data_IF_261667967224
#
_entry.id   IF_261667967224
#
_cell.length_a   1.000
_cell.length_b   1.000
_cell.length_c   1.000
_cell.angle_alpha   90.00
_cell.angle_beta   90.00
_cell.angle_gamma   90.00
#
_symmetry.space_group_name_H-M   'P 1'
#
loop_
_entity.id
_entity.type
_entity.pdbx_description
1 polymer ?
#
# COMPACT_ATOMS: atom_id res chain seq x y z
N UNK A 1 12.49 6.08 6.32
CA UNK A 1 12.57 4.93 6.07
C UNK A 1 13.65 4.36 6.07
N UNK A 2 14.83 5.21 4.86
CA UNK A 2 16.19 4.11 4.74
C UNK A 2 17.37 4.76 5.66
N UNK A 3 17.13 5.71 6.25
CA UNK A 3 18.03 6.34 7.72
C UNK A 3 17.92 4.95 8.86
N UNK A 4 18.97 4.63 9.91
CA UNK A 4 18.76 4.01 10.52
C UNK A 4 17.46 4.51 11.11
N UNK A 5 16.83 3.48 12.45
CA UNK A 5 15.75 3.54 12.93
C UNK A 5 14.36 3.39 11.70
N UNK A 6 14.34 3.89 10.62
CA UNK A 6 13.71 4.49 9.53
C UNK A 6 12.44 3.02 9.12
N UNK A 7 12.60 2.40 10.00
CA UNK A 7 11.29 1.00 10.24
C UNK A 7 9.88 1.46 10.72
N UNK A 8 10.11 2.44 12.22
CA UNK A 8 9.51 2.78 12.29
C UNK A 8 8.85 3.75 11.52
N UNK A 9 9.18 4.57 10.47
CA UNK A 9 8.77 5.08 9.91
C UNK A 9 7.83 4.55 8.68
N UNK A 10 8.25 2.94 8.03
CA UNK A 10 7.49 2.76 7.42
C UNK A 10 5.83 1.97 8.01
N UNK A 11 6.08 1.67 9.56
CA UNK A 11 5.36 1.17 10.01
C UNK A 11 4.11 2.06 10.27
N UNK A 12 4.55 3.66 10.45
CA UNK A 12 3.61 4.67 10.45
C UNK A 12 2.95 4.89 9.20
N UNK A 13 3.39 4.90 8.21
CA UNK A 13 3.00 4.76 6.67
C UNK A 13 2.09 4.05 6.27
N UNK A 14 2.21 2.63 6.86
CA UNK A 14 1.34 1.70 6.62
C UNK A 14 -0.01 2.01 7.71
N UNK A 15 0.50 2.14 8.55
CA UNK A 15 -0.71 2.55 9.54
C UNK A 15 -1.62 3.86 9.11
N UNK A 16 -1.62 4.73 8.35
CA UNK A 16 -2.15 5.56 7.43
C UNK A 16 -2.21 5.17 6.42
N UNK A 17 -1.88 3.98 5.59
CA UNK A 17 -2.64 3.84 4.63
C UNK A 17 -3.70 2.60 4.77
N UNK A 18 -3.70 2.20 6.09
CA UNK A 18 -4.83 0.89 7.18
C UNK A 18 -5.84 2.39 7.30
N UNK A 19 -5.81 3.30 7.30
CA UNK A 19 -6.59 4.23 8.43
C UNK A 19 -7.98 4.33 7.92
N UNK A 20 -9.02 4.62 8.52
CA UNK A 20 -10.65 4.55 8.00
C UNK A 20 -10.67 5.40 6.59
N UNK A 21 -11.07 4.78 5.63
CA UNK A 21 -11.43 5.42 4.36
C UNK A 21 -10.20 4.95 3.25
N UNK A 22 -9.13 5.01 3.78
CA UNK A 22 -7.85 5.22 2.96
C UNK A 22 -8.07 4.01 2.05
N UNK A 23 -8.52 2.62 2.47
CA UNK A 23 -8.29 1.20 1.69
C UNK A 23 -9.13 1.98 0.71
N UNK A 24 -10.43 2.34 0.60
CA UNK A 24 -11.58 2.59 -0.25
C UNK A 24 -10.87 4.07 -1.30
N UNK A 25 -10.59 5.00 -0.99
CA UNK A 25 -9.98 6.31 -1.78
C UNK A 25 -8.37 5.63 -2.53
N UNK A 26 -7.93 4.73 -2.38
CA UNK A 26 -6.89 4.13 -2.69
C UNK A 26 -7.01 2.99 -3.78
N UNK A 27 -7.81 2.25 -3.41
CA UNK A 27 -8.43 1.35 -4.34
C UNK A 27 -8.76 2.31 -5.78
N UNK A 28 -9.61 3.46 -5.45
CA UNK A 28 -10.46 4.16 -6.60
C UNK A 28 -9.32 4.71 -7.50
N UNK A 29 -8.87 5.11 -7.02
CA UNK A 29 -7.17 6.17 -7.48
C UNK A 29 -6.27 4.79 -8.10
N UNK A 30 -6.10 3.20 -8.47
CA UNK A 30 -5.62 2.27 -8.33
C UNK A 30 -5.95 1.58 -9.31
N UNK A 31 -6.85 1.93 -10.40
CA UNK A 31 -7.54 1.63 -11.83
C UNK A 31 -8.17 2.83 -12.41
N UNK A 32 -7.85 3.05 -13.71
CA UNK A 32 -8.84 4.27 -14.16
C UNK A 32 -10.39 4.10 -13.88
N UNK A 33 -11.24 3.12 -13.72
CA UNK A 33 -12.49 2.82 -13.69
C UNK A 33 -12.77 2.70 -11.94
N UNK A 34 -12.32 3.63 -10.87
CA UNK A 34 -12.63 3.48 -10.14
C UNK A 34 -12.53 2.71 -8.71
N UNK A 35 -11.81 1.52 -9.05
CA UNK A 35 -11.61 0.15 -8.17
C UNK A 35 -12.34 -0.80 -9.24
N UNK A 36 -12.96 -1.09 -10.03
CA UNK A 36 -14.08 -1.71 -10.53
C UNK A 36 -13.00 -2.52 -11.27
N UNK A 37 -12.08 -2.87 -12.25
CA UNK A 37 -10.98 -3.44 -12.75
C UNK A 37 -10.43 -4.48 -11.85
N UNK A 38 -9.49 -3.37 -10.61
CA UNK A 38 -9.14 -4.12 -9.25
C UNK A 38 -10.18 -5.08 -8.86
N UNK A 39 -11.01 -4.92 -8.32
CA UNK A 39 -11.92 -5.94 -7.98
C UNK A 39 -11.92 -7.44 -8.48
N UNK A 40 -11.96 -7.50 -10.12
CA UNK A 40 -11.46 -9.35 -10.68
C UNK A 40 -10.32 -9.60 -9.89
N UNK A 41 -8.93 -8.69 -9.99
CA UNK A 41 -7.88 -9.07 -9.28
C UNK A 41 -7.87 -9.73 -7.78
N UNK A 42 -8.06 -8.52 -6.89
CA UNK A 42 -8.21 -8.37 -5.30
C UNK A 42 -8.78 -9.42 -4.31
N UNK A 43 -8.75 -10.50 -5.06
CA UNK A 43 -10.13 -11.59 -4.71
C UNK A 43 -9.39 -12.29 -3.10
N UNK A 44 -8.12 -12.23 -2.39
CA UNK A 44 -8.08 -12.52 -1.69
C UNK A 44 -6.83 -13.73 -2.07
N UNK A 45 -7.12 -14.11 -3.30
CA UNK A 45 -6.42 -15.49 -4.00
C UNK A 45 -5.37 -15.19 -4.86
N UNK A 46 -4.66 -16.23 -5.22
CA UNK A 46 -3.62 -15.96 -5.99
C UNK A 46 -2.18 -14.98 -5.86
N UNK A 47 -1.60 -15.25 -4.72
CA UNK A 47 -1.13 -14.02 -4.09
C UNK A 47 -1.29 -12.72 -4.40
N UNK A 48 -2.84 -12.27 -4.38
CA UNK A 48 -3.61 -10.82 -3.69
C UNK A 48 -3.86 -11.00 -1.95
N UNK A 49 -4.30 -9.69 -1.40
CA UNK A 49 -5.10 -9.34 -0.94
C UNK A 49 -6.70 -9.58 -1.34
N UNK A 50 -7.18 -9.46 -0.31
CA UNK A 50 -9.35 -8.98 -0.51
C UNK A 50 -9.03 -7.62 -0.83
N UNK A 51 -10.38 -7.23 -1.23
CA UNK A 51 -10.12 -5.61 -1.69
C UNK A 51 -10.95 -4.51 -1.00
N UNK A 52 -11.74 -5.05 0.59
CA UNK A 52 -12.28 -4.51 1.21
C UNK A 52 -11.35 -4.50 2.62
N UNK A 53 -10.21 -4.70 2.54
CA UNK A 53 -9.23 -4.72 4.63
C UNK A 53 -8.26 -4.19 3.90
N UNK A 54 -7.39 -3.26 4.61
CA UNK A 54 -6.16 -2.77 4.23
C UNK A 54 -5.12 -3.94 4.95
N UNK A 55 -4.18 -4.37 4.86
CA UNK A 55 -3.56 -5.29 5.44
C UNK A 55 -1.81 -5.00 4.96
N UNK A 56 -1.09 -5.42 6.14
CA UNK A 56 0.63 -5.13 5.47
C UNK A 56 1.35 -6.66 6.38
N UNK A 57 2.36 -6.75 5.96
CA UNK A 57 2.79 -7.79 6.80
C UNK A 57 4.41 -8.25 6.43
N UNK A 58 5.22 -8.77 6.88
CA UNK A 58 6.65 -9.13 6.50
C UNK A 58 6.57 -10.35 5.61
N UNK A 59 7.37 -9.97 4.67
CA UNK A 59 7.47 -10.88 3.86
C UNK A 59 6.18 -12.13 3.28
N UNK A 60 4.86 -11.26 3.68
CA UNK A 60 3.79 -11.73 3.58
C UNK A 60 3.21 -11.24 1.47
N UNK A 61 2.97 -12.37 0.97
CA UNK A 61 2.50 -11.99 -0.55
C UNK A 61 0.84 -11.96 -0.68
N UNK A 62 0.54 -12.38 0.69
CA UNK A 62 -0.99 -12.58 0.71
C UNK A 62 -2.07 -10.64 0.79
N UNK A 63 -0.88 -10.16 1.44
CA UNK A 63 -1.23 -9.03 1.81
C UNK A 63 -1.55 -7.88 0.99
N UNK A 64 -1.87 -6.72 1.43
CA UNK A 64 -2.17 -5.20 0.31
C UNK A 64 -0.90 -5.12 0.33
N UNK A 65 -0.12 -4.61 1.47
CA UNK A 65 1.44 -3.99 0.96
C UNK A 65 2.52 -4.86 2.00
N UNK A 66 3.55 -5.09 1.49
CA UNK A 66 4.60 -6.46 1.91
C UNK A 66 5.96 -5.80 2.46
N UNK A 67 6.01 -6.09 3.12
CA UNK A 67 7.53 -5.12 3.81
C UNK A 67 8.85 -6.42 3.59
N UNK A 68 9.68 -6.23 3.10
CA UNK A 68 10.64 -7.39 2.63
C UNK A 68 11.37 -7.82 3.86
N UNK A 69 11.50 -9.20 3.58
CA UNK A 69 12.27 -9.65 4.73
C UNK A 69 13.43 -8.68 5.37
N UNK A 70 14.39 -8.55 4.15
CA UNK A 70 15.77 -7.51 4.85
C UNK A 70 15.27 -6.07 5.21
N UNK A 71 13.96 -6.04 4.76
CA UNK A 71 13.68 -4.40 5.52
C UNK A 71 13.33 -4.16 6.93
N UNK A 72 12.76 -5.82 7.65
CA UNK A 72 12.51 -5.71 8.91
C UNK A 72 14.08 -6.20 9.37
N UNK A 73 14.96 -7.18 8.87
CA UNK A 73 16.10 -7.67 9.16
C UNK A 73 17.24 -6.11 9.44
N UNK A 74 16.95 -5.49 8.62
CA UNK A 74 17.96 -4.31 8.90
C UNK A 74 17.17 -2.92 9.31
N UNK A 75 15.81 -3.27 9.65
CA UNK A 75 15.68 -2.50 10.26
C UNK A 75 15.25 -0.74 9.55
N UNK A 76 15.32 -0.67 8.65
CA UNK A 76 15.02 0.51 7.38
C UNK A 76 15.20 0.23 5.90
N UNK A 77 14.47 0.59 5.13
CA UNK A 77 14.21 0.23 4.08
C UNK A 77 13.15 1.10 3.30
N UNK A 78 12.43 -0.13 2.80
CA UNK A 78 10.81 0.28 1.65
C UNK A 78 9.76 -0.74 2.12
N UNK A 79 8.34 -0.59 2.18
CA UNK A 79 7.07 -1.67 1.69
C UNK A 79 6.97 -1.56 0.30
N UNK A 80 6.14 -2.44 -0.16
CA UNK A 80 5.42 -2.65 -1.56
C UNK A 80 4.26 -2.81 -1.49
N UNK A 81 3.27 -1.45 -1.46
CA UNK A 81 1.97 -1.18 -2.20
C UNK A 81 1.74 -2.57 -3.19
N UNK A 82 1.10 -3.44 -3.45
CA UNK A 82 0.43 -4.26 -4.13
C UNK A 82 -0.53 -3.96 -4.76
N UNK A 83 -1.67 -3.21 -4.21
CA UNK A 83 -2.84 -3.01 -4.28
C UNK A 83 -2.81 -2.32 -5.79
N UNK A 84 -2.12 -1.59 -6.42
CA UNK A 84 -2.09 -1.22 -7.97
C UNK A 84 -2.48 -1.57 -8.99
N UNK A 85 -3.30 -1.78 -9.84
CA UNK A 85 -4.15 -2.20 -11.11
C UNK A 85 -2.47 -2.94 -12.09
N UNK A 86 -2.35 -3.33 -13.17
CA UNK A 86 -1.60 -3.52 -13.92
C UNK A 86 -1.60 -2.22 -14.87
N UNK A 87 -2.92 -1.19 -15.10
CA UNK A 87 -3.72 -0.34 -15.71
C UNK A 87 -3.53 1.01 -15.07
N UNK A 88 -3.03 0.88 -13.74
CA UNK A 88 -2.88 2.15 -12.85
C UNK A 88 -2.10 3.30 -13.69
N UNK A 89 -2.52 4.40 -13.55
CA UNK A 89 -1.95 5.65 -13.49
C UNK A 89 -0.52 5.89 -12.58
N UNK A 90 0.76 5.89 -13.43
CA UNK A 90 1.38 6.01 -12.56
C UNK A 90 1.66 7.26 -12.07
N UNK A 91 1.45 8.02 -12.34
CA UNK A 91 1.14 9.70 -11.69
C UNK A 91 -0.27 10.09 -10.46
N UNK A 92 -0.92 9.24 -10.87
CA UNK A 92 -1.82 9.41 -9.81
C UNK A 92 -1.60 8.26 -8.65
N UNK A 93 -0.99 7.31 -8.67
CA UNK A 93 -0.81 6.18 -7.48
C UNK A 93 0.60 7.13 -6.88
N UNK A 94 1.06 7.68 -7.33
CA UNK A 94 2.54 8.20 -6.41
C UNK A 94 2.14 9.42 -6.28
N UNK A 95 1.35 10.01 -6.71
CA UNK A 95 1.24 11.25 -5.68
C UNK A 95 0.16 10.88 -4.41
N UNK A 96 -0.96 9.86 -4.85
CA UNK A 96 -1.60 9.02 -3.81
C UNK A 96 -1.04 8.98 -2.60
N UNK A 97 -0.26 7.47 -3.03
CA UNK A 97 0.62 7.47 -1.85
C UNK A 97 1.16 8.24 -1.33
N UNK A 98 1.99 9.31 -1.75
CA UNK A 98 2.69 10.42 -1.04
C UNK A 98 1.78 11.59 -0.69
N UNK A 99 0.70 11.83 -0.77
CA UNK A 99 -0.36 12.42 -0.09
C UNK A 99 -0.44 11.65 1.24
N UNK A 100 -0.75 10.16 1.64
CA UNK A 100 -1.16 9.63 2.61
C UNK A 100 0.00 9.46 3.03
N UNK A 101 0.83 9.29 3.07
CA UNK A 101 2.25 8.61 3.71
C UNK A 101 3.11 9.75 3.91
N UNK A 102 3.62 10.86 3.29
CA UNK A 102 4.06 12.44 3.45
C UNK A 102 3.51 13.45 3.73
N UNK A 103 2.30 13.70 3.57
CA UNK A 103 2.00 14.99 3.60
C UNK A 103 0.33 14.66 4.08
N UNK A 104 0.29 13.95 5.65
CA UNK A 104 -1.21 13.60 6.32
C UNK A 104 -2.02 14.88 6.57
N UNK A 105 -1.37 15.92 7.01
CA UNK A 105 -1.87 17.03 7.03
C UNK A 105 -3.01 17.84 5.85
N UNK A 106 -2.63 17.69 4.95
CA UNK A 106 -2.71 18.57 3.87
C UNK A 106 -4.15 17.61 2.87
N UNK A 107 -4.63 16.74 3.81
CA UNK A 107 -5.89 15.71 2.91
C UNK A 107 -6.75 15.85 3.34
#
# INVERSE_FOLDING_TARGET
>A
MREEGGYTKIIEALERLGAPGKQEEHIAAYDPNGGEDNKRRLTGLHETAGIDKFTYGVANRGCSARIPRMTEKEQKGYFEDRRPASNMDPYIVTAKVCETCVLPDFA
#
